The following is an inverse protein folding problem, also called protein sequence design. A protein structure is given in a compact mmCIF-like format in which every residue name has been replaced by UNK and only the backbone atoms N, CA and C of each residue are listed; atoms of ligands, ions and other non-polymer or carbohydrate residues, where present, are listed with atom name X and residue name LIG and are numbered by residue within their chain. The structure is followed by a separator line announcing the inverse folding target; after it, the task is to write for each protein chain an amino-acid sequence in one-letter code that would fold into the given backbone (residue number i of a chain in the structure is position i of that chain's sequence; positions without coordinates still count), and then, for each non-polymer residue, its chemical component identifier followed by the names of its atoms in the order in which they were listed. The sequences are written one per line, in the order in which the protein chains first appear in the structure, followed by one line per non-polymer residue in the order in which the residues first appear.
data_IF_071668564914
#
_entry.id   IF_071668564914
#
_cell.length_a   1.000
_cell.length_b   1.000
_cell.length_c   1.000
_cell.angle_alpha   90.00
_cell.angle_beta   90.00
_cell.angle_gamma   90.00
#
_symmetry.space_group_name_H-M   'P 1'
#
loop_
_entity.id
_entity.type
_entity.pdbx_description
1 polymer ?
#
# COMPACT_ATOMS: atom_id res chain seq x y z
N UNK A 1 22.37 -11.72 -13.34
CA UNK A 1 21.49 -11.42 -12.31
C UNK A 1 21.29 -9.35 -12.45
N UNK A 2 20.44 -9.15 -12.89
CA UNK A 2 20.26 -7.65 -13.03
C UNK A 2 20.01 -7.01 -11.65
N UNK A 3 21.21 -6.54 -11.15
CA UNK A 3 20.52 -5.83 -9.61
C UNK A 3 20.69 -4.73 -9.66
N UNK A 4 19.69 -3.93 -9.00
CA UNK A 4 19.33 -2.67 -8.99
C UNK A 4 19.61 -2.06 -7.91
N UNK A 5 20.10 -0.60 -7.72
CA UNK A 5 20.30 -0.32 -7.04
C UNK A 5 19.83 1.29 -6.36
N UNK A 6 19.65 1.84 -5.45
CA UNK A 6 18.55 3.42 -5.11
C UNK A 6 17.58 2.93 -6.11
N UNK A 7 16.94 2.06 -6.24
CA UNK A 7 15.34 2.22 -6.35
C UNK A 7 14.34 1.20 -5.92
N UNK A 8 13.08 2.46 -5.16
CA UNK A 8 11.71 1.68 -4.61
C UNK A 8 11.01 0.66 -5.59
N UNK A 9 10.19 0.00 -4.91
CA UNK A 9 9.02 -1.04 -5.75
C UNK A 9 8.31 0.31 -5.36
N UNK A 10 7.76 0.48 -6.34
CA UNK A 10 5.89 1.13 -6.33
C UNK A 10 4.86 0.37 -6.97
N UNK A 11 3.61 0.58 -6.33
CA UNK A 11 2.77 -0.06 -6.90
C UNK A 11 1.62 0.78 -7.72
N UNK A 12 1.30 0.37 -8.98
CA UNK A 12 0.69 1.44 -9.94
C UNK A 12 -0.83 0.53 -10.26
N UNK A 13 -1.77 1.14 -9.94
CA UNK A 13 -2.65 0.75 -10.38
C UNK A 13 -2.94 0.64 -11.67
N UNK A 14 -3.61 -0.26 -12.57
CA UNK A 14 -4.55 -0.46 -13.64
C UNK A 14 -5.52 0.47 -14.07
N UNK A 15 -5.23 1.85 -14.46
CA UNK A 15 -6.83 2.49 -14.96
C UNK A 15 -7.63 1.99 -15.78
N UNK A 16 -6.76 1.24 -16.78
CA UNK A 16 -8.15 0.33 -17.84
C UNK A 16 -8.34 -0.65 -17.38
N UNK A 17 -8.44 -1.45 -16.16
CA UNK A 17 -9.27 -2.52 -15.41
C UNK A 17 -10.63 -2.22 -14.77
N UNK A 18 -11.59 -3.14 -15.30
CA UNK A 18 -12.83 -2.83 -14.34
C UNK A 18 -12.82 -3.06 -13.22
N UNK A 19 -11.76 -4.24 -12.82
CA UNK A 19 -11.54 -4.77 -11.40
C UNK A 19 -9.97 -4.00 -10.87
N UNK A 20 -9.97 -3.96 -9.24
CA UNK A 20 -8.45 -3.44 -9.25
C UNK A 20 -7.72 -4.22 -9.51
N UNK A 21 -6.88 -3.51 -10.19
CA UNK A 21 -5.51 -4.39 -10.05
C UNK A 21 -3.96 -3.46 -10.30
N UNK A 22 -3.10 -4.17 -9.90
CA UNK A 22 -1.72 -3.55 -9.67
C UNK A 22 -1.01 -4.52 -10.67
N UNK A 23 0.68 -3.36 -10.74
CA UNK A 23 1.50 -3.77 -11.64
C UNK A 23 2.78 -3.16 -10.34
N UNK A 24 3.76 -3.91 -10.19
CA UNK A 24 4.50 -3.51 -9.82
C UNK A 24 5.95 -2.64 -10.78
N UNK A 25 6.25 -1.76 -10.41
CA UNK A 25 7.70 -0.81 -11.28
C UNK A 25 8.91 0.22 -10.02
N UNK A 26 10.10 -0.18 -10.66
CA UNK A 26 11.03 0.58 -9.75
C UNK A 26 11.22 1.86 -10.47
N UNK A 27 11.04 2.68 -8.97
CA UNK A 27 11.01 4.19 -9.48
C UNK A 27 12.27 4.59 -8.74
N UNK A 28 12.87 5.53 -8.62
CA UNK A 28 14.57 6.40 -8.67
C UNK A 28 14.07 6.96 -6.81
N UNK A 29 14.97 6.80 -6.05
CA UNK A 29 15.05 6.58 -5.02
C UNK A 29 15.23 8.50 -4.83
N UNK A 30 15.99 9.13 -5.42
CA UNK A 30 15.61 10.92 -5.53
C UNK A 30 14.40 11.47 -5.84
N UNK A 31 13.47 11.05 -6.60
CA UNK A 31 12.19 11.04 -6.53
C UNK A 31 11.08 10.90 -5.55
N UNK A 32 11.25 10.13 -4.65
CA UNK A 32 10.49 9.79 -3.84
C UNK A 32 11.24 10.06 -2.38
N UNK A 33 12.20 10.40 -2.09
CA UNK A 33 12.51 10.24 -0.84
C UNK A 33 12.03 12.01 -0.17
N UNK A 34 11.73 12.46 -0.53
CA UNK A 34 11.14 13.76 -0.10
C UNK A 34 9.66 14.12 -0.85
N UNK A 35 9.08 13.33 -1.12
CA UNK A 35 7.88 13.74 -2.01
C UNK A 35 6.33 13.09 -1.32
N UNK A 36 5.43 13.59 -0.56
CA UNK A 36 4.74 13.00 -0.39
C UNK A 36 3.20 13.35 -1.02
N UNK A 37 2.07 11.87 -1.39
CA UNK A 37 1.16 11.92 -1.85
C UNK A 37 -0.20 12.71 -0.92
N UNK A 38 -0.09 13.97 -1.15
CA UNK A 38 -1.72 14.41 -0.48
C UNK A 38 -2.82 13.40 -0.45
N UNK A 39 -4.16 14.06 -0.29
CA UNK A 39 -4.97 13.79 0.07
C UNK A 39 -5.63 15.36 -0.87
N UNK A 40 -6.11 15.25 -2.06
CA UNK A 40 -6.66 16.22 -3.10
C UNK A 40 -7.40 16.88 -2.19
N UNK A 41 -7.94 18.17 -2.57
CA UNK A 41 -9.29 18.98 -1.19
C UNK A 41 -10.64 18.64 -2.24
N UNK A 42 -10.39 18.33 -3.30
CA UNK A 42 -11.67 17.97 -4.42
C UNK A 42 -12.32 16.60 -3.71
N UNK A 43 -11.69 16.06 -2.88
CA UNK A 43 -11.98 14.36 -2.00
C UNK A 43 -11.98 14.79 -1.01
N UNK A 44 -12.74 16.30 -0.23
CA UNK A 44 -13.75 16.39 1.00
C UNK A 44 -14.52 17.30 0.33
N UNK A 45 -15.68 17.03 0.95
CA UNK A 45 -17.10 17.57 0.72
C UNK A 45 -17.19 18.96 1.09
N UNK A 46 -17.58 20.20 0.08
CA UNK A 46 -18.10 21.49 0.84
C UNK A 46 -17.82 21.74 1.56
N UNK A 47 -18.98 20.88 2.51
CA UNK A 47 -19.18 20.86 4.30
C UNK A 47 -17.67 20.83 5.22
N UNK A 48 -16.37 20.23 4.46
CA UNK A 48 -15.84 19.78 5.16
C UNK A 48 -15.72 18.29 6.42
N UNK A 49 -16.84 18.15 6.29
CA UNK A 49 -17.50 17.20 7.53
C UNK A 49 -17.47 15.13 6.99
N UNK A 50 -17.17 15.40 5.30
CA UNK A 50 -16.91 13.94 5.08
C UNK A 50 -16.18 14.03 3.67
N UNK A 51 -15.85 13.18 3.20
CA UNK A 51 -15.18 12.19 1.52
C UNK A 51 -16.41 12.35 0.61
N UNK A 52 -16.39 12.69 -0.49
CA UNK A 52 -16.89 12.47 -2.00
C UNK A 52 -16.62 11.06 -2.19
N UNK A 53 -17.54 10.58 -3.03
CA UNK A 53 -18.16 9.31 -3.40
C UNK A 53 -16.40 9.03 -4.16
N UNK A 54 -15.61 9.67 -4.60
CA UNK A 54 -14.11 9.83 -5.29
C UNK A 54 -13.25 8.97 -4.42
N UNK A 55 -13.51 9.12 -3.32
CA UNK A 55 -12.02 9.00 -2.66
C UNK A 55 -13.09 7.32 -2.38
N UNK A 56 -13.99 7.06 -2.43
CA UNK A 56 -14.83 5.93 -1.73
C UNK A 56 -14.10 4.84 -2.71
N UNK A 57 -14.86 5.48 -3.62
CA UNK A 57 -14.67 4.35 -4.97
C UNK A 57 -12.83 4.08 -5.04
N UNK A 58 -11.80 5.39 -4.77
CA UNK A 58 -10.80 4.70 -4.75
C UNK A 58 -10.23 3.54 -3.50
N UNK A 59 -10.75 4.18 -2.37
CA UNK A 59 -10.34 3.33 -1.23
C UNK A 59 -10.96 1.98 -1.07
N UNK A 60 -12.26 1.51 -1.51
CA UNK A 60 -12.92 0.87 -1.41
C UNK A 60 -11.98 -0.80 -1.29
N UNK A 61 -11.84 -0.51 -2.97
CA UNK A 61 -11.07 -1.84 -3.10
C UNK A 61 -9.42 -2.45 -2.94
N UNK A 62 -9.18 -1.04 -2.05
CA UNK A 62 -7.67 -1.07 -1.45
C UNK A 62 -8.02 -1.73 0.23
N UNK A 63 -9.32 -1.37 0.75
CA UNK A 63 -9.49 -2.41 2.11
C UNK A 63 -10.48 -3.76 1.84
N UNK A 64 -11.04 -4.26 0.71
CA UNK A 64 -12.04 -4.98 0.42
C UNK A 64 -11.40 -6.65 0.48
N UNK A 65 -11.51 -7.83 1.00
CA UNK A 65 -11.31 -8.28 1.47
C UNK A 65 -11.45 -9.14 2.85
N UNK A 66 -10.84 -10.42 3.30
CA UNK A 66 -10.82 -10.86 4.77
C UNK A 66 -9.64 -11.42 4.23
N UNK A 67 -8.89 -11.25 5.68
CA UNK A 67 -7.29 -12.25 5.67
C UNK A 67 -7.68 -13.64 6.36
N UNK A 68 -7.37 -14.36 5.43
CA UNK A 68 -7.18 -15.57 6.33
C UNK A 68 -5.97 -15.78 7.13
N UNK A 69 -5.77 -15.91 8.26
CA UNK A 69 -4.77 -16.19 9.17
C UNK A 69 -5.02 -16.98 10.08
N UNK A 70 -3.35 -17.64 11.06
CA UNK A 70 -4.02 -18.44 11.37
C UNK A 70 -4.26 -18.04 13.05
N UNK A 71 -5.32 -18.81 14.23
CA UNK A 71 -5.30 -18.67 15.70
C UNK A 71 -4.94 -19.51 16.36
N UNK A 72 -4.68 -19.31 17.44
CA UNK A 72 -4.36 -20.00 18.50
C UNK A 72 -4.71 -19.48 19.80
N UNK A 73 -5.43 -20.33 20.80
CA UNK A 73 -6.32 -19.95 22.00
C UNK A 73 -7.07 -18.95 21.47
N UNK A 74 -8.10 -18.81 20.60
CA UNK A 74 -8.60 -17.58 20.48
C UNK A 74 -7.95 -16.37 20.03
N UNK A 75 -6.78 -16.30 19.46
CA UNK A 75 -5.93 -15.19 19.11
C UNK A 75 -5.21 -15.27 17.85
N UNK A 76 -4.92 -14.23 17.16
CA UNK A 76 -4.25 -14.48 15.93
C UNK A 76 -3.01 -14.77 16.31
N UNK A 77 -2.48 -15.50 15.36
CA UNK A 77 -0.99 -15.82 15.28
C UNK A 77 -0.16 -15.44 14.64
N UNK A 78 0.92 -14.45 15.39
CA UNK A 78 1.63 -14.20 14.99
C UNK A 78 3.42 -14.42 14.79
N UNK A 79 3.82 -14.30 13.91
CA UNK A 79 4.99 -14.57 13.48
C UNK A 79 6.41 -14.42 14.60
N UNK A 80 6.91 -15.45 14.90
CA UNK A 80 7.82 -15.32 16.00
C UNK A 80 9.73 -15.76 14.86
N UNK A 81 10.48 -14.87 14.96
CA UNK A 81 11.75 -14.93 14.60
C UNK A 81 12.98 -15.04 15.42
N UNK A 82 13.60 -15.83 15.19
CA UNK A 82 14.66 -16.21 15.96
C UNK A 82 16.22 -14.86 15.88
N UNK A 83 15.59 -14.13 15.17
CA UNK A 83 17.14 -13.31 15.69
C UNK A 83 18.13 -13.61 16.06
N UNK A 84 18.53 -14.30 14.56
CA UNK A 84 20.07 -14.69 15.19
C UNK A 84 20.95 -13.68 14.79
N UNK A 85 21.93 -12.99 14.91
CA UNK A 85 22.83 -12.03 15.18
C UNK A 85 24.09 -13.07 14.06
N UNK A 86 24.05 -12.26 13.14
CA UNK A 86 25.49 -12.44 11.98
C UNK A 86 26.39 -12.24 12.80
N UNK A 87 27.69 -12.38 12.65
CA UNK A 87 29.10 -11.91 12.85
C UNK A 87 29.40 -10.54 12.04
N UNK A 88 29.97 -9.40 12.24
CA UNK A 88 30.42 -8.36 11.51
C UNK A 88 31.72 -8.61 10.42
#
# INVERSE_FOLDING_TARGET
TSGYTDKMVCFVRDESSSDYKISYELLDLEKVANVEKKIPLEWIDIKNRNVTNEVIDYILPLIQGELDYPFEDGLPRFARLRKVLVQK
#
